data_IF_606738481516
#
_entry.id   IF_606738481516
#
_cell.length_a   1.000
_cell.length_b   1.000
_cell.length_c   1.000
_cell.angle_alpha   90.00
_cell.angle_beta   90.00
_cell.angle_gamma   90.00
#
_symmetry.space_group_name_H-M   'P 1'
#
loop_
_entity.id
_entity.type
_entity.pdbx_description
1 polymer ?
#
# COMPACT_ATOMS: atom_id res chain seq x y z
N UNK A 1 -5.88 9.10 29.91
CA UNK A 1 -5.51 10.85 29.00
C UNK A 1 -5.06 10.35 27.39
N UNK A 2 -5.32 11.86 26.79
CA UNK A 2 -4.39 11.70 25.63
C UNK A 2 -3.87 13.02 25.68
N UNK A 3 -3.00 13.27 25.21
CA UNK A 3 -1.92 14.49 25.10
C UNK A 3 -1.90 15.13 24.21
N UNK A 4 -2.58 16.45 23.76
CA UNK A 4 -1.98 17.06 22.51
C UNK A 4 -0.61 17.54 21.96
N UNK A 5 -0.87 17.96 21.44
CA UNK A 5 0.31 19.06 21.05
C UNK A 5 0.20 20.49 21.26
N UNK A 6 -0.52 21.07 21.28
CA UNK A 6 -0.74 22.23 22.34
C UNK A 6 -1.37 22.20 23.55
N UNK A 7 -0.59 20.76 23.99
CA UNK A 7 -0.94 20.38 26.40
C UNK A 7 -2.34 20.01 26.55
N UNK A 8 -3.00 20.06 25.88
CA UNK A 8 -4.44 20.02 26.28
C UNK A 8 -4.65 18.49 26.00
N UNK A 9 -5.44 17.94 26.99
CA UNK A 9 -5.70 16.33 27.98
C UNK A 9 -6.95 16.24 27.59
N UNK A 10 -7.17 15.11 27.11
CA UNK A 10 -8.49 14.18 27.52
C UNK A 10 -8.55 13.15 27.58
N UNK A 11 -8.86 13.52 29.25
CA UNK A 11 -10.03 11.87 29.56
C UNK A 11 -10.66 11.10 29.28
N UNK A 12 -10.37 10.05 29.21
CA UNK A 12 -10.54 8.76 28.70
C UNK A 12 -10.91 7.77 29.66
N UNK A 13 -11.95 6.49 29.71
CA UNK A 13 -11.60 5.08 30.03
C UNK A 13 -10.98 4.65 28.83
N UNK A 14 -11.40 4.62 27.66
CA UNK A 14 -11.36 4.00 26.50
C UNK A 14 -10.26 4.51 25.27
N UNK A 15 -9.81 4.72 24.81
CA UNK A 15 -8.67 4.85 23.60
C UNK A 15 -8.35 3.78 22.42
N UNK A 16 -9.02 4.07 21.27
CA UNK A 16 -9.17 3.45 19.89
C UNK A 16 -8.03 4.64 18.86
N UNK A 17 -6.89 3.60 18.72
CA UNK A 17 -6.00 4.40 17.80
C UNK A 17 -6.42 3.84 16.40
N UNK A 18 -6.24 4.47 15.70
CA UNK A 18 -6.26 4.78 14.17
C UNK A 18 -4.58 4.59 13.62
N UNK A 19 -4.00 4.83 14.13
CA UNK A 19 -2.66 5.24 13.76
C UNK A 19 -2.05 3.71 13.45
N UNK A 20 -1.16 3.89 13.02
CA UNK A 20 0.30 2.36 12.55
C UNK A 20 0.61 2.08 14.18
N UNK A 21 0.83 0.77 14.24
CA UNK A 21 1.65 0.31 15.18
C UNK A 21 3.00 0.89 15.72
N UNK A 22 3.77 1.49 14.64
CA UNK A 22 4.63 2.08 15.14
C UNK A 22 4.76 3.72 15.80
N UNK A 23 3.49 4.36 15.14
CA UNK A 23 3.05 5.71 15.61
C UNK A 23 2.42 5.32 17.20
N UNK A 24 1.68 4.26 17.16
CA UNK A 24 0.74 3.89 18.44
C UNK A 24 1.97 3.57 19.42
N UNK A 25 2.67 2.40 19.36
CA UNK A 25 3.14 1.87 20.38
C UNK A 25 4.63 2.32 21.03
N UNK A 26 5.55 3.24 19.66
CA UNK A 26 6.45 3.79 19.84
C UNK A 26 6.58 5.01 19.53
N UNK A 27 5.76 5.57 19.64
CA UNK A 27 5.76 7.35 19.64
C UNK A 27 4.74 7.85 20.61
N UNK A 28 3.34 7.60 20.38
CA UNK A 28 2.83 7.54 21.00
C UNK A 28 2.57 7.61 22.78
N UNK A 29 2.36 6.04 23.07
CA UNK A 29 2.39 5.34 24.57
C UNK A 29 4.22 5.48 24.71
N UNK A 30 4.73 6.01 25.57
CA UNK A 30 5.22 6.12 26.61
C UNK A 30 5.87 4.28 27.06
N UNK A 31 6.98 4.22 26.78
CA UNK A 31 7.25 2.61 27.89
C UNK A 31 6.38 1.59 27.15
N UNK A 32 6.08 1.53 25.93
CA UNK A 32 4.99 0.39 25.75
C UNK A 32 5.55 -1.14 25.91
N UNK A 33 7.15 -0.72 26.10
CA UNK A 33 7.04 -2.31 26.38
C UNK A 33 7.10 -2.98 27.98
N UNK A 34 6.23 -1.88 28.63
CA UNK A 34 5.87 -2.27 30.17
C UNK A 34 4.53 -2.44 30.12
N UNK A 35 3.46 -1.93 29.32
CA UNK A 35 2.41 -2.51 29.16
C UNK A 35 2.03 -3.64 28.15
N UNK A 36 3.14 -4.38 26.99
CA UNK A 36 2.99 -5.39 25.97
C UNK A 36 3.14 -6.71 26.74
N UNK A 37 3.19 -7.57 26.20
CA UNK A 37 3.60 -8.73 26.49
C UNK A 37 4.96 -8.81 25.71
N UNK A 38 6.20 -9.42 26.62
CA UNK A 38 7.47 -9.30 25.77
C UNK A 38 7.42 -9.89 23.89
N UNK A 39 6.71 -10.98 23.86
CA UNK A 39 6.87 -11.65 22.56
C UNK A 39 5.84 -10.55 21.62
N UNK A 40 4.63 -10.08 22.27
CA UNK A 40 3.92 -8.67 21.63
C UNK A 40 4.76 -7.95 21.44
N UNK A 41 5.62 -7.10 21.80
CA UNK A 41 6.08 -6.31 21.72
C UNK A 41 7.54 -6.54 20.51
N UNK A 42 7.96 -7.15 20.92
CA UNK A 42 9.14 -7.79 19.80
C UNK A 42 8.82 -7.94 18.60
N UNK A 43 7.20 -8.41 18.04
CA UNK A 43 6.70 -8.65 17.24
C UNK A 43 6.17 -7.58 16.60
N UNK A 44 5.88 -6.24 17.00
CA UNK A 44 5.39 -4.90 16.70
C UNK A 44 6.57 -4.32 16.34
N UNK A 45 7.71 -4.59 17.10
CA UNK A 45 9.16 -3.81 16.58
C UNK A 45 9.43 -4.18 15.21
N UNK A 46 9.14 -5.50 14.56
CA UNK A 46 9.70 -6.10 13.56
C UNK A 46 8.64 -6.08 12.22
N UNK A 47 7.67 -5.29 12.52
CA UNK A 47 6.89 -5.18 11.45
C UNK A 47 7.57 -3.63 10.14
N UNK A 48 8.04 -4.31 9.50
CA UNK A 48 8.44 -3.80 8.20
C UNK A 48 7.33 -3.16 7.66
N UNK A 49 7.29 -1.76 7.26
CA UNK A 49 6.34 -1.13 6.29
C UNK A 49 6.99 -0.42 5.06
N UNK A 50 7.86 -1.17 4.64
CA UNK A 50 9.08 -1.09 3.52
C UNK A 50 8.09 -1.70 2.51
N UNK A 51 6.92 -0.99 1.78
CA UNK A 51 6.07 -0.99 1.09
C UNK A 51 6.14 -0.21 -0.30
N UNK A 52 7.18 -0.33 -1.43
CA UNK A 52 6.97 -0.03 -2.79
C UNK A 52 5.86 0.51 -3.16
N UNK A 53 4.86 1.09 -2.91
CA UNK A 53 3.47 1.33 -3.85
C UNK A 53 4.02 2.91 -4.81
N UNK A 54 4.00 2.63 -6.06
CA UNK A 54 3.99 4.30 -6.48
C UNK A 54 2.39 4.43 -6.81
N UNK A 55 1.94 5.34 -6.91
CA UNK A 55 0.51 6.04 -7.73
C UNK A 55 0.57 7.03 -8.73
N UNK A 56 0.25 6.91 -10.10
CA UNK A 56 0.35 7.50 -11.04
C UNK A 56 -1.08 7.93 -11.43
N UNK A 57 -1.50 9.21 -11.46
CA UNK A 57 -2.44 10.13 -12.03
C UNK A 57 -2.52 10.68 -13.63
N UNK A 58 -3.01 10.45 -14.58
CA UNK A 58 -2.47 10.54 -15.71
C UNK A 58 -3.41 11.36 -16.57
N UNK A 59 -3.76 12.65 -16.79
CA UNK A 59 -5.11 13.62 -17.11
C UNK A 59 -5.14 13.18 -18.92
N UNK A 60 -6.13 12.32 -19.37
CA UNK A 60 -6.17 11.90 -20.77
C UNK A 60 -7.53 12.79 -21.32
N UNK A 61 -7.16 13.09 -23.04
CA UNK A 61 -8.25 13.76 -23.74
C UNK A 61 -8.43 13.28 -24.22
N UNK A 62 -8.09 11.43 -24.60
CA UNK A 62 -9.14 10.64 -24.74
C UNK A 62 -8.85 9.00 -24.53
N UNK A 63 -9.55 8.07 -24.46
CA UNK A 63 -8.86 6.48 -24.41
C UNK A 63 -7.66 6.44 -25.34
N UNK A 64 -6.73 5.70 -24.31
CA UNK A 64 -5.50 5.53 -24.67
C UNK A 64 -5.58 4.20 -25.79
N UNK A 65 -4.87 3.95 -26.69
CA UNK A 65 -4.88 2.73 -27.87
C UNK A 65 -3.77 1.91 -27.70
N UNK A 66 -3.77 0.67 -26.81
CA UNK A 66 -2.37 -0.01 -26.39
C UNK A 66 -2.73 -1.00 -27.71
N UNK A 67 -1.01 -1.13 -27.66
CA UNK A 67 -0.48 -2.33 -28.85
C UNK A 67 -0.80 -3.74 -28.52
N UNK A 68 -1.00 -3.64 -27.55
CA UNK A 68 -1.85 -5.36 -27.07
C UNK A 68 -3.45 -5.46 -27.49
N UNK A 69 -3.92 -4.64 -28.24
CA UNK A 69 -5.22 -4.79 -28.70
C UNK A 69 -5.25 -4.49 -30.07
N UNK A 70 -4.08 -4.58 -30.62
CA UNK A 70 -4.18 -4.81 -32.13
C UNK A 70 -4.91 -6.35 -32.71
N UNK A 71 -5.90 -5.62 -33.52
CA UNK A 71 -6.74 -7.23 -34.18
C UNK A 71 -7.68 -8.27 -33.40
N UNK A 72 -7.65 -6.84 -31.83
CA UNK A 72 -8.65 -8.14 -31.09
C UNK A 72 -10.45 -7.66 -31.10
N UNK A 73 -10.53 -9.20 -31.09
CA UNK A 73 -11.98 -9.45 -31.26
C UNK A 73 -13.68 -8.17 -30.70
N UNK A 74 -12.90 -7.57 -29.65
CA UNK A 74 -13.62 -6.73 -28.82
C UNK A 74 -13.44 -5.58 -28.97
N UNK A 75 -14.28 -4.34 -28.82
CA UNK A 75 -13.92 -3.24 -29.27
C UNK A 75 -12.86 -2.48 -27.76
N UNK A 76 -11.74 -1.59 -28.20
CA UNK A 76 -11.11 -0.84 -27.19
C UNK A 76 -11.59 -0.54 -26.26
N UNK A 77 -13.00 0.20 -26.06
CA UNK A 77 -13.78 0.69 -25.05
C UNK A 77 -14.10 -0.11 -23.93
N UNK A 78 -14.58 -1.38 -24.48
CA UNK A 78 -15.14 -2.57 -23.83
C UNK A 78 -13.94 -3.18 -22.84
N UNK A 79 -12.43 -3.40 -23.54
CA UNK A 79 -11.44 -3.76 -23.12
C UNK A 79 -10.61 -3.08 -22.01
N UNK A 80 -11.06 -1.65 -21.79
CA UNK A 80 -10.81 -0.78 -20.76
C UNK A 80 -11.37 -0.55 -19.77
N UNK A 81 -12.77 -1.08 -19.32
CA UNK A 81 -13.30 -1.03 -18.42
C UNK A 81 -13.32 -1.92 -17.14
N UNK A 82 -13.39 -1.34 -16.03
CA UNK A 82 -13.17 -1.66 -15.04
C UNK A 82 -11.31 -2.03 -14.44
N UNK A 83 -11.27 -2.71 -13.77
CA UNK A 83 -9.83 -2.88 -13.11
C UNK A 83 -8.86 -3.54 -13.90
N UNK A 84 -7.87 -2.59 -14.52
CA UNK A 84 -6.74 -3.44 -15.28
C UNK A 84 -5.43 -3.86 -14.99
N UNK A 85 -4.78 -5.23 -15.10
CA UNK A 85 -3.79 -5.58 -14.63
C UNK A 85 -2.73 -6.07 -15.45
N UNK A 86 -1.73 -5.27 -14.88
CA UNK A 86 -0.99 -5.79 -15.85
C UNK A 86 0.79 -6.70 -15.50
N UNK A 87 1.22 -7.15 -15.82
CA UNK A 87 2.24 -8.55 -15.49
C UNK A 87 1.14 -9.00 -13.81
N UNK A 88 0.35 -9.78 -14.10
CA UNK A 88 -0.16 -10.56 -13.32
C UNK A 88 -1.05 -12.06 -13.17
N UNK A 89 -0.21 -12.07 -14.12
CA UNK A 89 -0.94 -13.64 -15.22
C UNK A 89 -0.16 -15.11 -14.60
N UNK A 90 1.07 -14.74 -13.49
CA UNK A 90 1.88 -15.59 -12.82
C UNK A 90 2.55 -15.49 -11.60
N UNK A 91 1.95 -16.25 -10.27
CA UNK A 91 2.59 -15.95 -9.23
C UNK A 91 4.44 -16.03 -9.38
N UNK A 92 4.62 -16.80 -10.07
CA UNK A 92 6.59 -16.69 -10.42
C UNK A 92 6.44 -15.26 -10.81
N UNK A 93 6.23 -14.66 -11.95
CA UNK A 93 6.19 -12.92 -12.10
C UNK A 93 5.86 -12.37 -10.98
N UNK A 94 5.06 -12.02 -9.89
CA UNK A 94 5.10 -11.58 -9.12
C UNK A 94 6.03 -11.47 -8.18
N UNK A 95 6.50 -13.04 -8.26
CA UNK A 95 7.14 -13.09 -6.94
C UNK A 95 8.92 -13.01 -7.30
N UNK A 96 9.17 -12.38 -8.64
CA UNK A 96 10.12 -12.00 -8.90
C UNK A 96 10.23 -10.66 -9.01
N UNK A 97 9.38 -10.23 -9.42
CA UNK A 97 8.97 -8.86 -9.34
C UNK A 97 9.33 -8.14 -7.72
N UNK A 98 8.67 -9.38 -6.60
CA UNK A 98 9.20 -8.38 -5.13
C UNK A 98 10.24 -8.84 -4.91
N UNK A 99 10.59 -9.94 -5.23
CA UNK A 99 12.56 -10.25 -4.94
C UNK A 99 13.04 -9.38 -5.32
N UNK A 100 13.26 -8.59 -6.76
CA UNK A 100 13.67 -7.42 -6.88
C UNK A 100 13.52 -6.01 -6.48
N UNK A 101 12.31 -5.75 -5.63
CA UNK A 101 11.98 -4.84 -4.84
C UNK A 101 12.97 -4.98 -3.59
N UNK A 102 12.85 -5.88 -3.21
CA UNK A 102 13.80 -6.17 -1.89
C UNK A 102 14.84 -5.53 -2.25
N UNK A 103 15.30 -5.75 -2.99
CA UNK A 103 16.94 -5.21 -3.29
C UNK A 103 17.12 -3.84 -4.00
N UNK A 104 15.94 -3.15 -2.84
CA UNK A 104 16.06 -1.50 -3.52
C UNK A 104 15.68 -0.72 -4.53
N UNK A 105 15.31 -1.58 -5.23
CA UNK A 105 15.30 -1.18 -6.66
C UNK A 105 14.20 -1.10 -7.15
N UNK A 106 13.16 -0.53 -8.43
CA UNK A 106 11.92 -0.98 -9.14
C UNK A 106 12.27 -2.58 -9.89
N UNK A 107 10.94 -3.22 -10.10
CA UNK A 107 10.94 -4.48 -10.55
C UNK A 107 11.01 -3.46 -12.36
N UNK A 108 12.02 -4.52 -13.08
CA UNK A 108 11.48 -4.49 -14.88
C UNK A 108 10.36 -5.18 -15.37
N UNK A 109 9.31 -5.67 -14.09
CA UNK A 109 8.14 -6.22 -14.60
C UNK A 109 7.15 -6.17 -13.52
N UNK A 110 6.89 -4.29 -13.03
CA UNK A 110 5.78 -4.65 -11.97
C UNK A 110 4.81 -4.78 -11.93
N UNK A 111 4.50 -5.30 -11.30
CA UNK A 111 2.20 -5.49 -11.23
C UNK A 111 1.76 -3.80 -10.79
N UNK A 112 0.99 -3.70 -12.02
CA UNK A 112 0.14 -2.32 -12.06
C UNK A 112 -1.09 -3.15 -12.18
N UNK A 113 -1.79 -2.02 -11.30
CA UNK A 113 -3.10 -1.94 -11.12
C UNK A 113 -3.50 -0.72 -11.53
N UNK A 114 -4.66 -0.36 -12.58
CA UNK A 114 -4.94 0.69 -13.22
C UNK A 114 -6.40 0.65 -13.44
N UNK A 115 -6.70 1.91 -13.21
CA UNK A 115 -8.34 1.91 -13.79
C UNK A 115 -8.63 3.41 -14.50
N UNK A 116 -9.52 3.33 -15.60
CA UNK A 116 -9.81 4.56 -16.48
C UNK A 116 -10.94 4.93 -15.87
N UNK A 117 -11.11 6.02 -14.82
CA UNK A 117 -12.81 6.20 -13.86
C UNK A 117 -13.55 7.09 -15.63
N UNK A 118 -14.81 6.21 -15.26
CA UNK A 118 -15.94 6.50 -16.21
C UNK A 118 -16.71 7.92 -15.94
#
# INVERSE_FOLDING_TARGET
AVKLTNGEVFESKVIMSNCTNKVTFFNLIKNSEKYLAKNVYNKLKNIEYNGAATKINLALRKLPKFKAFAGHKLQVENLLKGTIHVNSYSMDLLMDAYNQTKRNRISLTPFMDLTIPS
#
